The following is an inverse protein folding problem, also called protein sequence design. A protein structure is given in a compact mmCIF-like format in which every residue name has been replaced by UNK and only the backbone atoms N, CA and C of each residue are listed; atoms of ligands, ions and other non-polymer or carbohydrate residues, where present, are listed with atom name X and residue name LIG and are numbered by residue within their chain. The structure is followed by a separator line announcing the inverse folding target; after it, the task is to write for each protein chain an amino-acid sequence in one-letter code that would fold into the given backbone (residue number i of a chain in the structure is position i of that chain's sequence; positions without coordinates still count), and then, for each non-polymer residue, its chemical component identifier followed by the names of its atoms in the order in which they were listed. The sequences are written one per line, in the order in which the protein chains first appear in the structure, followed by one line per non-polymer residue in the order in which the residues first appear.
data_IF_226775637207
#
_entry.id   IF_226775637207
#
_cell.length_a   1.000
_cell.length_b   1.000
_cell.length_c   1.000
_cell.angle_alpha   90.00
_cell.angle_beta   90.00
_cell.angle_gamma   90.00
#
_symmetry.space_group_name_H-M   'P 1'
#
loop_
_entity.id
_entity.type
_entity.pdbx_description
1 polymer ?
#
# COMPACT_ATOMS: atom_id res chain seq x y z
N UNK A 1 -14.41 -24.49 -3.50
CA UNK A 1 -12.95 -24.79 -3.69
C UNK A 1 -11.72 -23.61 -3.67
N UNK A 2 -12.56 -21.99 -4.43
CA UNK A 2 -11.93 -21.32 -4.18
C UNK A 2 -11.75 -20.56 -2.77
N UNK A 3 -12.77 -20.48 -2.38
CA UNK A 3 -12.70 -19.53 -0.69
C UNK A 3 -11.87 -20.70 -0.19
N UNK A 4 -11.73 -21.89 -0.02
CA UNK A 4 -10.54 -22.61 0.70
C UNK A 4 -9.27 -21.86 0.83
N UNK A 5 -8.86 -21.60 -0.66
CA UNK A 5 -7.64 -21.35 -1.25
C UNK A 5 -7.66 -19.63 -0.52
N UNK A 6 -8.51 -19.11 -0.40
CA UNK A 6 -8.01 -17.70 -0.41
C UNK A 6 -7.94 -17.45 1.12
N UNK A 7 -8.63 -18.34 2.09
CA UNK A 7 -8.88 -18.83 3.58
C UNK A 7 -7.08 -18.79 4.07
N UNK A 8 -7.05 -19.94 2.88
CA UNK A 8 -5.71 -20.94 3.64
C UNK A 8 -4.17 -19.26 3.61
N UNK A 9 -4.42 -18.69 2.04
CA UNK A 9 -3.60 -17.65 1.73
C UNK A 9 -3.31 -16.74 3.02
N UNK A 10 -4.89 -16.78 3.18
CA UNK A 10 -4.72 -15.52 3.85
C UNK A 10 -4.06 -15.70 5.46
N UNK A 11 -4.34 -16.94 6.26
CA UNK A 11 -3.49 -17.51 7.54
C UNK A 11 -2.23 -17.27 6.83
N UNK A 12 -2.04 -17.70 6.08
CA UNK A 12 -0.13 -18.11 5.68
C UNK A 12 0.60 -16.66 5.51
N UNK A 13 -0.29 -15.60 5.00
CA UNK A 13 0.34 -14.30 5.01
C UNK A 13 0.04 -13.42 6.33
N UNK A 14 -0.66 -13.55 7.28
CA UNK A 14 -1.58 -13.08 8.44
C UNK A 14 -0.26 -13.55 9.41
N UNK A 15 0.33 -14.93 9.59
CA UNK A 15 0.82 -15.30 10.29
C UNK A 15 2.39 -15.63 9.94
N UNK A 16 3.15 -14.94 9.11
CA UNK A 16 4.55 -14.99 8.95
C UNK A 16 5.13 -13.54 9.67
N UNK A 17 6.87 -13.91 9.62
CA UNK A 17 7.27 -13.09 10.30
C UNK A 17 7.57 -11.96 9.88
N UNK A 18 7.37 -11.72 8.33
CA UNK A 18 7.66 -10.58 7.24
C UNK A 18 6.20 -9.78 7.78
N UNK A 19 5.51 -10.49 8.21
CA UNK A 19 3.81 -9.75 8.37
C UNK A 19 4.09 -8.78 10.12
N UNK A 20 4.80 -9.51 10.86
CA UNK A 20 4.70 -9.16 11.75
C UNK A 20 6.42 -7.91 11.66
N UNK A 21 7.05 -8.35 11.20
CA UNK A 21 8.34 -7.39 10.84
C UNK A 21 7.38 -5.88 10.13
N UNK A 22 6.54 -5.97 8.95
CA UNK A 22 5.72 -5.18 8.79
C UNK A 22 4.68 -4.27 9.37
N UNK A 23 4.60 -4.86 10.66
CA UNK A 23 3.61 -4.13 11.58
C UNK A 23 4.57 -3.04 12.48
N UNK A 24 5.54 -4.09 13.01
CA UNK A 24 6.87 -3.52 13.85
C UNK A 24 6.89 -1.88 13.08
N UNK A 25 7.66 -2.16 12.10
CA UNK A 25 8.30 -1.04 11.06
C UNK A 25 7.18 0.11 10.94
N UNK A 26 5.94 -0.11 10.75
CA UNK A 26 5.19 0.69 10.41
C UNK A 26 4.62 1.48 11.41
N UNK A 27 4.30 1.13 12.63
CA UNK A 27 3.84 1.40 14.07
C UNK A 27 4.98 2.06 14.48
N UNK A 28 6.01 1.89 14.74
CA UNK A 28 7.63 2.65 14.58
C UNK A 28 7.72 3.52 14.21
N UNK A 29 7.73 3.65 12.51
CA UNK A 29 7.83 4.88 11.43
C UNK A 29 6.76 5.87 12.15
N UNK A 30 5.67 5.42 12.62
CA UNK A 30 4.22 6.27 12.52
C UNK A 30 4.55 7.31 14.12
N UNK A 31 5.14 6.24 14.65
CA UNK A 31 5.39 6.79 16.53
C UNK A 31 6.74 7.60 16.11
N UNK A 32 7.69 7.55 15.25
CA UNK A 32 8.66 8.65 14.85
C UNK A 32 8.47 9.82 14.39
N UNK A 33 7.29 9.50 13.59
CA UNK A 33 6.98 10.86 13.13
C UNK A 33 5.97 11.94 14.21
N UNK A 34 5.43 11.03 14.67
CA UNK A 34 4.48 11.70 16.17
C UNK A 34 5.52 12.49 16.97
N UNK A 35 6.53 11.64 17.90
CA UNK A 35 7.45 12.29 18.44
C UNK A 35 8.55 13.82 17.85
N UNK A 36 8.49 13.44 16.66
CA UNK A 36 8.77 14.72 15.85
C UNK A 36 8.20 16.16 15.51
N UNK A 37 6.54 15.89 15.48
CA UNK A 37 5.84 17.02 15.77
C UNK A 37 5.47 17.56 17.01
N UNK A 38 5.12 17.33 18.12
CA UNK A 38 5.70 17.24 19.83
C UNK A 38 6.27 19.13 19.68
N UNK A 39 5.18 19.59 20.78
CA UNK A 39 5.84 20.96 20.95
C UNK A 39 6.96 21.50 20.80
N UNK A 40 7.78 20.72 21.43
CA UNK A 40 9.11 20.95 21.81
C UNK A 40 9.95 21.04 20.31
N UNK A 41 9.63 20.53 19.31
CA UNK A 41 10.49 20.65 18.14
C UNK A 41 10.63 21.65 17.64
N UNK A 42 11.31 22.15 16.74
CA UNK A 42 11.86 22.78 15.79
C UNK A 42 10.53 23.19 14.66
N UNK A 43 9.37 23.08 14.91
CA UNK A 43 8.07 23.46 13.73
C UNK A 43 7.57 24.20 13.90
N UNK A 44 7.97 25.03 15.63
CA UNK A 44 7.69 26.64 15.42
C UNK A 44 6.16 26.92 15.11
N UNK A 45 5.02 26.01 15.73
CA UNK A 45 3.68 26.27 15.06
C UNK A 45 2.93 26.98 16.60
N UNK A 46 1.71 27.52 16.31
CA UNK A 46 1.22 27.51 17.35
C UNK A 46 0.63 26.49 18.31
N UNK A 47 0.24 27.06 19.44
CA UNK A 47 -0.21 25.94 20.40
C UNK A 47 -1.29 24.66 19.84
N UNK A 48 -2.26 25.73 19.47
CA UNK A 48 -3.40 24.98 19.00
C UNK A 48 -3.25 24.05 17.55
N UNK A 49 -2.45 24.18 17.02
CA UNK A 49 -1.95 23.38 16.14
C UNK A 49 -1.34 22.27 16.46
N UNK A 50 -0.82 21.93 17.66
CA UNK A 50 -0.36 20.60 18.14
C UNK A 50 -1.33 19.46 18.56
N UNK A 51 -2.88 19.38 17.80
CA UNK A 51 -3.48 18.61 17.60
C UNK A 51 -3.23 17.01 17.39
N UNK A 52 -4.21 15.94 17.77
CA UNK A 52 -4.04 14.71 17.51
C UNK A 52 -4.33 14.31 15.96
N UNK A 53 -5.28 15.69 15.15
CA UNK A 53 -5.77 15.52 13.80
C UNK A 53 -4.35 15.98 12.94
N UNK A 54 -3.85 17.24 13.18
CA UNK A 54 -2.77 17.58 12.87
C UNK A 54 -1.21 16.78 12.65
N UNK A 55 -1.30 16.65 13.84
CA UNK A 55 -0.37 14.60 14.17
C UNK A 55 -0.19 13.51 13.20
N UNK A 56 -1.62 13.11 12.81
CA UNK A 56 -1.99 12.71 11.89
C UNK A 56 -1.58 12.69 10.62
N UNK A 57 -1.80 13.67 10.24
CA UNK A 57 -1.63 14.32 8.73
C UNK A 57 0.09 14.35 8.66
N UNK A 58 0.93 15.47 9.34
CA UNK A 58 2.16 14.99 9.51
C UNK A 58 2.91 13.56 9.66
N UNK A 59 2.60 12.91 10.38
CA UNK A 59 2.88 11.92 10.03
C UNK A 59 3.19 10.60 9.05
N UNK A 60 1.31 10.63 8.64
CA UNK A 60 0.52 10.44 7.67
C UNK A 60 1.72 10.76 6.04
N UNK A 61 1.85 11.68 5.95
CA UNK A 61 3.10 12.18 4.83
C UNK A 61 2.88 13.82 4.86
N UNK A 62 2.06 14.63 5.46
CA UNK A 62 2.56 15.32 5.18
C UNK A 62 3.72 16.77 5.51
N UNK A 63 4.07 15.71 6.79
CA UNK A 63 5.33 16.41 7.37
C UNK A 63 6.97 16.01 6.46
N UNK A 64 7.82 17.27 6.45
CA UNK A 64 8.79 17.28 5.72
C UNK A 64 9.98 16.21 6.29
N UNK A 65 9.17 15.79 7.84
CA UNK A 65 10.37 14.43 8.43
C UNK A 65 9.85 13.26 8.29
N UNK A 66 8.48 13.09 7.66
CA UNK A 66 7.41 12.11 7.36
C UNK A 66 8.42 10.89 6.25
N UNK A 67 9.12 9.92 7.23
CA UNK A 67 9.58 9.00 6.32
C UNK A 67 8.38 7.34 5.81
N UNK A 68 7.52 7.96 6.25
CA UNK A 68 6.47 6.79 6.37
C UNK A 68 6.15 6.70 4.27
N UNK A 69 5.81 7.45 3.99
CA UNK A 69 5.48 7.64 2.34
C UNK A 69 6.53 6.90 1.49
N UNK A 70 7.34 7.01 1.67
CA UNK A 70 8.57 6.54 0.95
C UNK A 70 8.83 4.95 1.67
N UNK A 71 8.63 4.57 3.01
CA UNK A 71 9.08 2.91 2.85
C UNK A 71 7.53 2.62 2.89
N UNK A 72 6.37 2.74 2.96
CA UNK A 72 5.16 2.21 2.71
C UNK A 72 5.52 1.27 1.15
N UNK A 73 5.58 1.86 0.60
CA UNK A 73 6.06 0.38 -0.55
C UNK A 73 6.62 -1.15 0.21
N UNK A 74 7.37 -0.66 0.34
CA UNK A 74 8.19 -2.05 1.03
C UNK A 74 7.57 -2.29 2.42
N UNK A 75 7.25 -1.97 2.97
CA UNK A 75 5.97 -2.87 4.09
C UNK A 75 5.21 -3.80 3.34
N UNK A 76 4.23 -3.10 2.55
CA UNK A 76 3.30 -3.70 2.00
C UNK A 76 3.86 -4.56 1.34
N UNK A 77 4.87 -4.96 0.44
CA UNK A 77 5.38 -5.51 -0.29
C UNK A 77 6.27 -6.76 0.53
N UNK A 78 6.11 -6.80 2.19
CA UNK A 78 6.68 -7.70 3.19
C UNK A 78 5.50 -8.60 3.80
N UNK A 79 4.54 -7.81 3.37
CA UNK A 79 3.43 -8.61 3.81
C UNK A 79 2.67 -9.42 2.67
N UNK A 80 2.80 -9.34 1.59
CA UNK A 80 2.14 -9.79 0.84
C UNK A 80 3.07 -10.41 -0.74
N UNK A 81 3.95 -9.64 -0.63
CA UNK A 81 4.49 -10.03 -2.09
C UNK A 81 5.55 -11.03 -2.07
N UNK A 82 5.87 -11.69 -1.03
CA UNK A 82 6.49 -12.99 -0.59
C UNK A 82 5.73 -14.25 -1.33
N UNK A 83 4.19 -14.10 -0.96
CA UNK A 83 3.23 -15.06 -0.97
C UNK A 83 3.46 -16.14 -2.30
N UNK A 84 3.58 -15.62 -3.32
CA UNK A 84 3.61 -16.44 -5.17
C UNK A 84 4.85 -16.26 -5.41
N UNK A 85 6.19 -15.61 -4.90
CA UNK A 85 7.45 -15.78 -5.11
C UNK A 85 8.50 -17.05 -4.43
N UNK A 86 7.43 -17.97 -3.28
CA UNK A 86 8.28 -18.40 -2.49
C UNK A 86 7.23 -19.47 -3.28
N UNK A 87 6.10 -19.05 -3.45
CA UNK A 87 5.33 -20.90 -4.08
C UNK A 87 6.35 -21.80 -5.57
N UNK A 88 6.74 -20.18 -6.40
CA UNK A 88 6.96 -19.78 -7.43
C UNK A 88 8.74 -21.25 -7.20
N UNK A 89 9.34 -20.55 -5.71
CA UNK A 89 10.75 -20.98 -5.79
C UNK A 89 10.93 -22.58 -5.33
N UNK A 90 10.03 -23.05 -4.21
CA UNK A 90 9.56 -24.50 -3.68
C UNK A 90 8.95 -25.15 -4.67
N UNK A 91 8.06 -25.19 -5.64
CA UNK A 91 7.48 -26.07 -6.77
C UNK A 91 6.17 -25.97 -6.37
N UNK A 92 5.79 -25.73 -4.99
CA UNK A 92 4.48 -25.68 -4.70
C UNK A 92 3.51 -25.42 -5.39
N UNK A 93 3.18 -24.24 -6.54
CA UNK A 93 2.89 -23.93 -7.06
C UNK A 93 2.22 -25.12 -8.28
N UNK A 94 3.34 -25.80 -8.21
CA UNK A 94 2.31 -27.70 -9.52
C UNK A 94 1.76 -28.15 -8.64
N UNK A 95 2.20 -28.72 -7.22
CA UNK A 95 1.12 -29.36 -6.71
C UNK A 95 -0.86 -28.79 -6.34
N UNK A 96 -0.70 -27.47 -6.20
CA UNK A 96 -1.38 -26.65 -6.20
C UNK A 96 -2.49 -26.58 -7.65
N UNK A 97 -1.83 -26.67 -8.93
CA UNK A 97 -2.04 -26.76 -10.36
C UNK A 97 -2.75 -28.23 -10.48
N UNK A 98 -2.41 -29.05 -10.12
CA UNK A 98 -2.58 -30.78 -10.16
C UNK A 98 -4.11 -30.68 -9.28
N UNK A 99 -4.39 -30.02 -8.66
CA UNK A 99 -5.91 -29.87 -8.18
C UNK A 99 -6.61 -28.68 -8.70
N UNK A 100 -6.47 -27.30 -9.52
CA UNK A 100 -7.09 -26.47 -9.60
C UNK A 100 -6.86 -26.07 -10.90
N UNK A 101 -7.27 -25.00 -11.40
CA UNK A 101 -6.87 -24.55 -12.40
C UNK A 101 -6.40 -23.17 -12.23
N UNK A 102 -4.94 -22.60 -13.24
CA UNK A 102 -4.29 -21.54 -12.74
C UNK A 102 -5.15 -20.03 -13.12
N UNK A 103 -6.20 -19.87 -13.38
CA UNK A 103 -7.27 -19.12 -13.34
C UNK A 103 -7.97 -19.14 -11.83
N UNK A 104 -8.27 -20.26 -11.26
CA UNK A 104 -8.66 -19.57 -9.98
C UNK A 104 -7.48 -20.07 -9.24
N UNK A 105 -6.27 -20.40 -9.20
CA UNK A 105 -5.12 -20.04 -8.71
C UNK A 105 -4.66 -18.67 -8.14
N UNK A 106 -4.20 -18.29 -9.51
CA UNK A 106 -4.30 -16.31 -9.94
C UNK A 106 -5.09 -15.73 -8.75
N UNK A 107 -6.24 -16.16 -9.72
CA UNK A 107 -7.27 -14.73 -9.09
C UNK A 107 -7.94 -15.13 -7.44
N UNK A 108 -7.36 -16.17 -6.48
CA UNK A 108 -7.52 -16.97 -5.25
C UNK A 108 -6.58 -15.67 -4.57
N UNK A 109 -5.35 -16.00 -5.04
CA UNK A 109 -4.03 -15.09 -4.78
C UNK A 109 -4.10 -13.86 -4.92
N UNK A 110 -4.40 -13.14 -6.07
CA UNK A 110 -5.21 -11.70 -5.89
C UNK A 110 -5.68 -11.20 -4.84
N UNK A 111 -6.76 -12.18 -4.65
CA UNK A 111 -8.25 -11.52 -3.74
C UNK A 111 -7.93 -11.60 -2.36
N UNK A 112 -6.78 -12.92 -2.11
CA UNK A 112 -6.52 -12.77 -0.57
C UNK A 112 -5.30 -11.44 -0.26
N UNK A 113 -4.00 -11.24 -0.78
CA UNK A 113 -3.45 -10.27 -0.83
C UNK A 113 -4.03 -8.74 -0.42
N UNK A 114 -4.87 -8.91 -1.84
CA UNK A 114 -5.61 -7.03 -1.33
C UNK A 114 -6.31 -7.06 -0.13
N UNK A 115 -7.17 -8.47 0.05
CA UNK A 115 -7.86 -8.20 1.50
C UNK A 115 -6.88 -8.55 2.64
N UNK A 116 -6.08 -8.68 2.49
CA UNK A 116 -5.03 -9.16 3.70
C UNK A 116 -4.38 -7.15 3.39
N UNK A 117 -4.08 -6.79 2.70
CA UNK A 117 -3.23 -5.54 2.62
C UNK A 117 -3.94 -4.54 2.81
N UNK A 118 -5.35 -4.48 2.57
CA UNK A 118 -6.67 -3.50 2.99
C UNK A 118 -6.88 -3.32 4.35
N UNK A 119 -7.29 -4.97 4.68
CA UNK A 119 -7.33 -4.56 6.70
C UNK A 119 -5.97 -4.24 7.54
N UNK A 120 -5.27 -4.75 7.11
CA UNK A 120 -3.39 -4.44 7.78
C UNK A 120 -3.62 -3.21 7.75
N UNK A 121 -3.54 -2.59 6.27
CA UNK A 121 -3.00 -0.70 6.70
C UNK A 121 -4.31 -0.20 7.27
N UNK A 122 -5.74 -0.31 6.85
CA UNK A 122 -7.08 -0.19 7.72
C UNK A 122 -6.56 0.20 8.76
N UNK A 123 -6.51 -1.80 9.57
CA UNK A 123 -6.47 -1.58 11.14
C UNK A 123 -5.47 -0.78 11.70
N UNK A 124 -4.25 -1.24 11.31
CA UNK A 124 -3.08 -0.27 11.58
C UNK A 124 -3.19 1.37 11.81
N UNK A 125 -3.67 1.94 10.53
CA UNK A 125 -3.58 3.37 11.11
C UNK A 125 -4.80 3.99 11.92
N UNK A 126 -6.07 3.00 12.25
CA UNK A 126 -6.89 3.14 12.99
C UNK A 126 -6.13 3.16 14.23
N UNK A 127 -5.25 1.99 14.67
CA UNK A 127 -4.69 1.77 15.61
C UNK A 127 -3.74 3.25 16.31
N UNK A 128 -3.19 3.42 15.15
CA UNK A 128 -2.13 4.82 15.21
C UNK A 128 -3.00 6.06 15.23
N UNK A 129 -3.95 6.23 14.94
CA UNK A 129 -5.13 7.32 15.05
C UNK A 129 -5.57 7.28 16.21
N UNK A 130 -5.77 6.19 17.01
CA UNK A 130 -6.29 6.41 18.29
C UNK A 130 -5.15 6.44 19.67
N UNK A 131 -3.87 6.17 18.82
CA UNK A 131 -2.76 6.38 19.09
C UNK A 131 -2.51 7.80 20.02
N UNK A 132 -2.78 8.80 18.58
CA UNK A 132 -2.50 10.04 18.47
C UNK A 132 -3.54 10.52 19.25
N UNK A 133 -4.66 10.19 19.57
CA UNK A 133 -5.99 10.89 20.19
C UNK A 133 -5.37 10.66 21.66
N UNK A 134 -4.54 9.65 22.26
CA UNK A 134 -4.54 9.57 23.77
C UNK A 134 -3.02 10.88 23.79
N UNK A 135 -2.31 10.78 22.38
CA UNK A 135 -1.07 11.41 23.26
C UNK A 135 -1.09 13.13 22.64
N UNK A 136 -2.61 13.54 21.81
CA UNK A 136 -1.67 14.72 21.88
C UNK A 136 -4.00 15.07 22.54
N UNK A 137 -3.60 16.67 22.78
CA UNK A 137 -4.97 17.37 22.94
C UNK A 137 -5.97 17.45 21.65
N UNK A 138 -6.97 17.83 22.05
CA UNK A 138 -8.18 17.96 20.94
C UNK A 138 -7.91 19.71 20.61
N UNK A 139 -7.96 19.93 18.98
CA UNK A 139 -7.59 21.42 19.06
C UNK A 139 -9.22 22.12 19.49
N UNK A 140 -8.85 23.27 20.07
CA UNK A 140 -10.19 24.28 20.45
C UNK A 140 -10.70 24.44 19.09
N UNK A 141 -10.19 24.57 18.22
CA UNK A 141 -11.22 25.17 17.36
C UNK A 141 -10.36 24.95 15.74
N UNK A 142 -11.06 23.77 14.74
CA UNK A 142 -10.13 23.54 13.68
C UNK A 142 -10.46 24.90 12.58
N UNK A 143 -10.82 25.75 12.41
CA UNK A 143 -10.61 26.91 11.81
C UNK A 143 -9.67 28.16 11.76
N UNK A 144 -9.21 27.73 13.49
CA UNK A 144 -7.88 28.48 13.86
C UNK A 144 -7.14 27.63 14.08
N UNK A 145 -7.06 26.88 13.49
CA UNK A 145 -5.69 25.92 13.12
C UNK A 145 -4.86 26.14 11.74
N UNK A 146 -3.73 26.98 12.58
CA UNK A 146 -2.34 27.56 11.45
C UNK A 146 -1.57 26.45 11.45
N UNK A 147 -1.16 26.07 10.11
CA UNK A 147 -0.29 25.36 9.39
C UNK A 147 -0.87 24.06 8.89
N UNK A 148 -0.75 22.58 9.19
CA UNK A 148 -0.75 21.53 8.96
C UNK A 148 -2.59 21.36 8.73
N UNK A 149 -3.13 22.75 7.48
CA UNK A 149 -4.83 22.02 7.31
C UNK A 149 -4.35 21.81 5.47
N UNK A 150 -5.38 20.50 5.72
CA UNK A 150 -5.24 19.58 4.16
C UNK A 150 -5.66 20.44 2.79
N UNK A 151 -5.50 20.59 2.12
CA UNK A 151 -5.50 21.31 1.40
C UNK A 151 -6.58 20.35 0.08
N UNK A 152 -6.36 18.95 0.02
CA UNK A 152 -7.22 18.34 -0.42
C UNK A 152 -8.44 18.30 0.85
N UNK A 153 -9.80 18.19 0.17
CA UNK A 153 -10.92 17.86 0.81
C UNK A 153 -11.26 18.81 2.07
N UNK A 154 -10.51 20.26 2.05
CA UNK A 154 -10.66 21.01 2.93
C UNK A 154 -12.24 20.93 4.02
N UNK A 155 -13.23 21.22 2.96
CA UNK A 155 -14.14 21.31 3.14
C UNK A 155 -14.56 20.16 4.23
N UNK A 156 -14.59 18.82 3.74
CA UNK A 156 -14.92 18.17 5.10
C UNK A 156 -13.92 17.63 6.06
N UNK A 157 -12.64 18.19 5.95
CA UNK A 157 -11.68 17.89 6.73
C UNK A 157 -12.33 19.48 8.61
N UNK A 158 -13.02 20.43 7.78
CA UNK A 158 -13.42 20.80 8.40
C UNK A 158 -14.90 20.96 9.08
N UNK A 159 -15.39 20.48 8.41
CA UNK A 159 -17.25 19.92 8.60
C UNK A 159 -17.03 18.66 9.23
N UNK A 160 -15.92 17.92 8.99
CA UNK A 160 -16.29 16.84 9.90
C UNK A 160 -14.79 15.50 9.88
N UNK A 161 -13.64 16.47 10.13
CA UNK A 161 -12.76 16.04 10.48
C UNK A 161 -12.32 14.34 10.84
N UNK A 162 -13.09 13.59 11.67
CA UNK A 162 -13.34 12.16 11.44
C UNK A 162 -13.33 11.52 10.19
N UNK A 163 -14.62 11.93 9.72
CA UNK A 163 -14.74 11.75 8.31
C UNK A 163 -13.92 11.28 7.49
N UNK A 164 -12.95 12.64 7.46
CA UNK A 164 -12.04 13.16 6.53
C UNK A 164 -10.57 12.24 6.91
N UNK A 165 -10.56 12.15 8.11
CA UNK A 165 -9.14 10.72 8.70
C UNK A 165 -9.71 9.79 7.86
N UNK A 166 -10.70 9.01 8.44
CA UNK A 166 -11.60 7.87 7.92
C UNK A 166 -11.75 7.82 6.17
N UNK A 167 -11.72 9.14 5.21
CA UNK A 167 -11.52 8.47 4.14
C UNK A 167 -9.93 8.69 3.94
N UNK A 168 -8.88 9.10 4.16
CA UNK A 168 -8.00 9.26 4.13
C UNK A 168 -7.03 7.75 3.96
N UNK A 169 -7.60 7.33 5.48
CA UNK A 169 -7.29 5.52 5.69
C UNK A 169 -7.86 4.92 4.49
N UNK A 170 -9.16 5.05 4.54
CA UNK A 170 -9.40 4.16 3.18
C UNK A 170 -8.37 4.30 1.78
N UNK A 171 -8.35 5.81 1.33
CA UNK A 171 -7.57 5.92 0.33
C UNK A 171 -5.86 4.85 0.48
N UNK A 172 -5.10 5.36 1.47
CA UNK A 172 -4.37 4.71 1.75
C UNK A 172 -3.97 3.19 1.57
N UNK A 173 -5.91 2.34 2.04
CA UNK A 173 -5.43 0.42 2.00
C UNK A 173 -5.88 0.17 0.93
N UNK A 174 -6.59 1.08 -0.05
CA UNK A 174 -6.69 0.67 -1.69
C UNK A 174 -5.23 1.19 -2.21
N UNK A 175 -4.40 2.36 -1.27
CA UNK A 175 -2.89 2.39 -2.66
C UNK A 175 -2.48 0.86 -1.66
N UNK A 176 -2.61 0.19 -0.51
CA UNK A 176 -1.95 -0.87 -0.26
C UNK A 176 -2.17 -1.76 -1.13
N UNK A 177 -3.73 -2.43 -1.82
CA UNK A 177 -4.32 -2.93 -2.27
C UNK A 177 -2.82 -3.26 -3.63
N UNK A 178 -2.88 -2.07 -4.29
CA UNK A 178 -1.88 -1.90 -5.65
C UNK A 178 -0.74 -2.34 -5.54
N UNK A 179 0.15 -1.29 -4.14
CA UNK A 179 1.45 -2.09 -4.31
C UNK A 179 1.52 -3.68 -4.19
N UNK A 180 0.23 -4.27 -3.57
CA UNK A 180 0.19 -5.94 -2.95
C UNK A 180 -0.26 -6.55 -4.46
N UNK A 181 -0.49 -6.16 -5.25
CA UNK A 181 -1.11 -6.79 -6.68
C UNK A 181 0.56 -6.55 -8.04
N UNK A 182 0.93 -5.09 -7.47
CA UNK A 182 2.45 -4.66 -7.98
C UNK A 182 3.86 -5.82 -7.33
N UNK A 183 3.72 -6.03 -6.15
CA UNK A 183 4.28 -6.90 -5.94
C UNK A 183 4.10 -8.51 -6.20
N UNK A 184 3.03 -8.84 -6.38
CA UNK A 184 2.91 -10.11 -7.23
C UNK A 184 3.21 -9.74 -8.82
N UNK A 185 2.62 -8.97 -9.41
CA UNK A 185 3.03 -8.85 -11.04
C UNK A 185 4.73 -8.96 -10.72
N UNK A 186 5.76 -7.96 -10.14
CA UNK A 186 6.70 -8.89 -9.93
C UNK A 186 7.43 -9.80 -9.56
N UNK A 187 6.83 -10.71 -8.88
CA UNK A 187 6.68 -12.17 -8.79
C UNK A 187 6.30 -13.25 -9.90
N UNK A 188 5.81 -12.47 -10.50
CA UNK A 188 5.46 -13.27 -11.88
C UNK A 188 6.83 -13.12 -13.24
N UNK A 189 7.80 -12.42 -12.61
CA UNK A 189 9.03 -12.29 -13.13
C UNK A 189 10.09 -12.99 -12.95
N UNK A 190 10.43 -12.39 -11.49
CA UNK A 190 11.23 -13.10 -10.61
C UNK A 190 11.13 -14.34 -9.82
N UNK A 191 11.45 -15.58 -9.28
CA UNK A 191 11.49 -16.41 -8.57
C UNK A 191 12.30 -15.72 -7.28
N UNK A 192 13.02 -14.98 -7.22
CA UNK A 192 13.57 -14.07 -5.86
C UNK A 192 13.14 -13.60 -4.98
N UNK A 193 12.77 -14.02 -3.73
CA UNK A 193 11.82 -13.12 -2.98
C UNK A 193 12.51 -11.67 -2.52
N UNK A 194 13.43 -11.79 -2.29
CA UNK A 194 14.16 -10.29 -1.52
C UNK A 194 13.88 -9.34 -3.25
N UNK A 195 14.24 -9.97 -4.36
CA UNK A 195 13.40 -9.05 -5.69
C UNK A 195 12.25 -8.53 -5.65
N UNK A 196 11.65 -9.15 -5.11
CA UNK A 196 9.80 -8.98 -5.12
C UNK A 196 9.50 -7.89 -4.12
N UNK A 197 10.48 -8.51 -3.38
CA UNK A 197 10.35 -7.02 -1.50
C UNK A 197 10.64 -5.95 -1.80
N UNK A 198 11.70 -5.83 -2.51
CA UNK A 198 12.25 -4.24 -2.63
C UNK A 198 12.23 -3.63 -3.54
N UNK A 199 11.63 -4.38 -4.87
CA UNK A 199 11.46 -4.13 -5.82
C UNK A 199 10.33 -3.19 -5.86
N UNK A 200 8.94 -3.03 -5.67
CA UNK A 200 8.01 -1.85 -5.26
C UNK A 200 8.61 -0.79 -4.81
N UNK A 201 9.30 -0.86 -3.67
CA UNK A 201 10.11 0.44 -3.07
C UNK A 201 10.74 1.50 -4.18
N UNK A 202 12.01 0.71 -4.84
CA UNK A 202 12.06 1.12 -5.81
C UNK A 202 11.79 1.81 -7.30
N UNK A 203 10.77 0.90 -7.32
CA UNK A 203 9.75 1.43 -8.18
C UNK A 203 9.10 2.94 -8.31
N UNK A 204 9.26 2.86 -6.58
CA UNK A 204 8.17 4.10 -6.32
C UNK A 204 9.17 5.43 -6.16
N UNK A 205 10.22 4.75 -6.06
CA UNK A 205 11.69 6.07 -6.18
C UNK A 205 11.83 6.59 -7.24
N UNK A 206 11.93 5.87 -8.26
CA UNK A 206 12.18 6.00 -9.86
C UNK A 206 11.12 6.45 -10.10
N UNK A 207 9.65 6.12 -10.28
CA UNK A 207 8.52 6.32 -10.38
C UNK A 207 8.79 8.38 -9.99
N UNK A 208 8.74 8.63 -8.75
CA UNK A 208 8.65 9.52 -7.93
C UNK A 208 9.43 10.48 -8.49
N UNK A 209 11.11 10.41 -8.87
CA UNK A 209 11.74 11.71 -9.95
C UNK A 209 11.45 11.80 -11.30
N UNK A 210 10.90 10.28 -11.78
CA UNK A 210 10.47 10.51 -13.05
C UNK A 210 9.09 11.22 -13.72
N UNK A 211 8.13 11.16 -12.79
CA UNK A 211 6.76 12.33 -13.04
C UNK A 211 7.46 13.43 -12.45
N UNK A 212 8.06 13.35 -11.57
CA UNK A 212 8.69 15.09 -11.21
C UNK A 212 9.13 15.64 -12.67
N UNK A 213 10.58 14.83 -13.04
CA UNK A 213 11.38 14.99 -14.14
C UNK A 213 10.38 15.18 -15.56
N UNK A 214 9.06 14.73 -15.67
CA UNK A 214 7.78 15.52 -16.58
C UNK A 214 7.10 16.26 -16.37
N UNK A 215 7.11 17.22 -15.07
CA UNK A 215 6.06 17.72 -14.50
C UNK A 215 4.57 17.43 -14.29
N UNK A 216 4.49 16.00 -14.71
CA UNK A 216 3.23 15.12 -13.94
C UNK A 216 3.31 14.91 -12.90
N UNK A 217 3.37 15.84 -11.54
CA UNK A 217 3.57 15.51 -10.11
C UNK A 217 2.54 14.60 -9.54
N UNK A 218 1.24 15.23 -9.92
CA UNK A 218 -0.18 14.96 -9.65
C UNK A 218 -0.36 12.93 -9.61
N UNK A 219 0.33 12.79 -10.39
CA UNK A 219 0.49 11.03 -10.49
C UNK A 219 1.88 10.56 -9.65
N UNK A 220 2.60 11.18 -9.29
CA UNK A 220 3.87 10.65 -8.76
C UNK A 220 3.78 9.84 -7.32
N UNK A 221 4.33 8.90 -7.03
CA UNK A 221 4.09 7.73 -6.39
C UNK A 221 4.00 8.12 -4.74
N UNK A 222 4.52 9.10 -4.64
CA UNK A 222 4.65 9.76 -2.91
C UNK A 222 3.78 10.95 -2.89
N UNK A 223 3.36 11.36 -3.66
CA UNK A 223 1.97 12.29 -3.77
C UNK A 223 0.77 11.03 -3.59
N UNK A 224 1.01 10.44 -3.97
CA UNK A 224 -0.21 9.59 -3.74
C UNK A 224 -0.33 8.82 -2.56
N UNK A 225 0.64 8.69 -2.17
CA UNK A 225 0.41 7.99 -0.87
C UNK A 225 0.03 8.82 0.84
N UNK A 226 0.75 10.23 0.16
CA UNK A 226 -0.30 11.32 1.55
C UNK A 226 0.39 12.69 0.67
N UNK A 227 1.54 13.24 -0.10
CA UNK A 227 1.78 14.16 -0.41
C UNK A 227 0.50 15.38 -0.31
N UNK A 228 -0.52 13.97 -1.43
CA UNK A 228 -1.79 14.85 -2.13
C UNK A 228 -2.46 15.85 -0.71
N UNK A 229 -2.21 15.55 0.58
CA UNK A 229 -3.03 16.14 1.21
C UNK A 229 -2.65 17.93 1.87
N UNK A 230 -1.17 18.27 1.51
CA UNK A 230 -1.01 19.45 1.44
C UNK A 230 -0.72 20.16 0.24
N UNK A 231 0.19 19.58 -0.82
CA UNK A 231 0.14 20.24 -2.22
C UNK A 231 -0.63 21.01 -2.80
N UNK A 232 -0.26 22.26 -3.35
CA UNK A 232 -0.84 22.80 -4.72
C UNK A 232 -1.52 22.41 -5.80
N UNK A 233 -1.37 21.06 -5.26
CA UNK A 233 -2.45 20.55 -6.94
C UNK A 233 -3.98 19.67 -6.46
N UNK A 234 -4.54 21.05 -7.09
CA UNK A 234 -6.31 20.55 -6.84
C UNK A 234 -6.49 19.49 -6.84
N UNK A 235 -6.29 18.52 -6.25
CA UNK A 235 -7.42 16.89 -6.30
C UNK A 235 -9.11 17.42 -6.11
N UNK A 236 -9.36 17.21 -6.79
CA UNK A 236 -11.59 17.09 -6.91
C UNK A 236 -11.33 15.97 -5.60
N UNK A 237 -12.54 15.65 -4.62
CA UNK A 237 -12.22 14.83 -3.57
C UNK A 237 -12.59 13.55 -4.23
N UNK A 238 -13.36 13.38 -5.11
CA UNK A 238 -13.23 12.13 -5.95
C UNK A 238 -12.21 11.82 -7.04
N UNK A 239 -11.37 12.73 -7.45
CA UNK A 239 -10.53 12.34 -8.39
C UNK A 239 -9.42 11.23 -7.93
N UNK A 240 -8.94 11.36 -6.72
CA UNK A 240 -7.84 10.50 -5.92
C UNK A 240 -7.98 8.79 -6.08
N UNK A 241 -9.73 9.07 -5.51
CA UNK A 241 -10.33 7.23 -6.00
C UNK A 241 -10.13 6.81 -6.91
N UNK A 242 -10.92 7.89 -7.56
CA UNK A 242 -11.28 7.15 -9.20
C UNK A 242 -9.39 6.59 -9.90
N UNK A 243 -8.41 7.34 -9.86
CA UNK A 243 -7.11 7.05 -10.29
C UNK A 243 -6.69 5.90 -9.13
N UNK A 244 -6.99 5.64 -8.22
CA UNK A 244 -6.39 4.62 -7.42
C UNK A 244 -7.34 3.20 -7.93
N UNK A 245 -8.23 3.30 -8.53
CA UNK A 245 -9.15 2.57 -8.55
C UNK A 245 -9.11 1.55 -9.60
N UNK A 246 -8.82 2.92 -10.74
CA UNK A 246 -8.33 2.87 -12.48
C UNK A 246 -6.81 2.15 -12.30
N UNK A 247 -5.66 2.46 -11.51
CA UNK A 247 -4.16 1.76 -11.25
C UNK A 247 -4.35 0.28 -10.68
N UNK A 248 -5.71 -0.19 -9.86
CA UNK A 248 -5.87 -0.99 -9.63
C UNK A 248 -6.11 -2.03 -10.93
N UNK A 249 -7.40 -1.38 -11.49
CA UNK A 249 -7.53 -2.38 -12.20
C UNK A 249 -6.89 -2.48 -13.65
N UNK A 250 -5.78 -1.55 -14.08
CA UNK A 250 -4.69 -1.72 -14.93
C UNK A 250 -3.77 -3.05 -14.20
N UNK A 251 -3.47 -3.11 -12.94
CA UNK A 251 -2.76 -3.63 -12.30
C UNK A 251 -2.94 -5.40 -12.22
N UNK A 252 -4.19 -5.22 -11.53
CA UNK A 252 -4.87 -6.66 -11.51
C UNK A 252 -4.96 -7.24 -13.20
N UNK A 253 -5.30 -6.61 -14.33
CA UNK A 253 -5.60 -7.00 -15.30
C UNK A 253 -3.50 -7.24 -16.01
N UNK A 254 -2.97 -6.64 -15.66
CA UNK A 254 -1.84 -6.94 -15.84
C UNK A 254 -0.92 -8.35 -15.23
N UNK A 255 -1.34 -8.37 -14.22
CA UNK A 255 -0.78 -9.53 -13.37
C UNK A 255 -1.64 -10.78 -13.68
N UNK A 256 -2.89 -10.93 -13.98
CA UNK A 256 -3.64 -12.03 -15.07
C UNK A 256 -3.33 -12.24 -15.98
N UNK A 257 -2.95 -11.22 -16.97
CA UNK A 257 -2.51 -11.43 -18.52
C UNK A 257 -1.32 -12.08 -18.46
N UNK A 258 0.31 -11.79 -17.70
CA UNK A 258 1.21 -11.93 -17.73
C UNK A 258 1.24 -13.33 -17.15
N UNK A 259 0.46 -13.65 -15.89
CA UNK A 259 0.80 -14.81 -15.39
C UNK A 259 -0.30 -15.57 -16.37
N UNK A 260 -0.92 -15.71 -17.04
CA UNK A 260 -1.42 -16.38 -18.18
C UNK A 260 -1.09 -16.92 -19.24
N UNK A 261 0.28 -15.87 -19.46
CA UNK A 261 0.75 -16.43 -20.63
C UNK A 261 2.16 -17.00 -20.57
N UNK A 262 2.58 -16.75 -19.41
CA UNK A 262 3.62 -17.78 -18.45
C UNK A 262 2.74 -18.80 -18.43
N UNK A 263 2.07 -19.33 -17.99
CA UNK A 263 1.70 -20.42 -17.81
C UNK A 263 2.01 -21.21 -19.27
N UNK A 264 0.89 -20.42 -20.37
CA UNK A 264 0.48 -20.90 -21.93
C UNK A 264 2.01 -21.63 -22.26
N UNK A 265 2.85 -20.53 -22.43
CA UNK A 265 4.11 -21.02 -22.62
C UNK A 265 4.90 -22.34 -22.06
N UNK A 266 4.27 -22.09 -20.59
CA UNK A 266 5.17 -23.81 -20.19
C UNK A 266 4.37 -24.71 -20.59
N UNK A 267 2.95 -24.74 -20.87
CA UNK A 267 2.50 -26.19 -21.66
C UNK A 267 2.94 -26.20 -22.94
N UNK A 268 3.25 -25.55 -23.41
CA UNK A 268 3.75 -25.67 -25.11
C UNK A 268 4.90 -26.20 -24.62
N UNK A 269 5.86 -26.39 -23.66
CA UNK A 269 7.30 -26.64 -24.28
C UNK A 269 7.11 -27.73 -23.39
N UNK A 270 6.22 -28.96 -22.75
CA UNK A 270 5.54 -29.86 -22.43
C UNK A 270 5.25 -30.38 -23.23
N UNK A 271 4.73 -30.28 -24.02
CA UNK A 271 4.07 -30.66 -25.44
C UNK A 271 5.01 -31.34 -26.43
N UNK A 272 5.77 -30.00 -26.39
CA UNK A 272 7.15 -30.12 -27.48
C UNK A 272 8.18 -31.28 -26.95
N UNK A 273 8.41 -31.05 -25.58
CA UNK A 273 9.31 -32.27 -25.35
C UNK A 273 8.77 -33.45 -25.55
N UNK A 274 7.40 -34.09 -25.65
CA UNK A 274 6.83 -35.23 -25.57
C UNK A 274 6.79 -35.89 -26.95
N UNK A 275 6.62 -34.77 -27.89
CA UNK A 275 6.90 -34.99 -29.53
C UNK A 275 8.06 -35.28 -29.99
N UNK A 276 9.35 -34.83 -29.05
CA UNK A 276 11.03 -35.43 -29.37
C UNK A 276 11.67 -36.64 -28.74
N UNK A 277 10.74 -37.31 -28.22
CA UNK A 277 10.75 -38.30 -27.33
C UNK A 277 10.38 -40.00 -27.89
N UNK A 278 9.79 -39.45 -29.09
CA UNK A 278 9.12 -40.67 -29.94
C UNK A 278 9.85 -40.86 -31.20
#
# INVERSE_FOLDING_TARGET
MMVKLIRTEMKRNLFTWSTLIAFLLFVALFVLGAEKFRPNTELGLERNSYNYFSAFLYTHGVGPKAILPIVFPFIIALLSGSSLALDRKTGYIEFILLRTTYKKYIFSKMIAASIISFLFVFIVEILCFLYLRISFHPPNSITEMEGYVPSFGHDLFTQSPFLYIFFIVLNTAILAVFISLLSILLATWSKNVYIVMFAPFFIFIIGQLLFFALHINKFAPFELVGGYMLNSFEYSLLELPIILLFSLLITSFLVYFRFSLKFKKGLQLYGKTKINSI
#
